data_IF_501275243252
#
_entry.id   IF_501275243252
#
_cell.length_a   1.000
_cell.length_b   1.000
_cell.length_c   1.000
_cell.angle_alpha   90.00
_cell.angle_beta   90.00
_cell.angle_gamma   90.00
#
_symmetry.space_group_name_H-M   'P 1'
#
loop_
_entity.id
_entity.type
_entity.pdbx_description
1 polymer ?
#
# COMPACT_ATOMS: atom_id res chain seq x y z
N UNK A 1 -8.17 -5.16 1.73
CA UNK A 1 -8.67 -4.02 1.65
C UNK A 1 -10.38 -3.72 1.48
N UNK A 2 -11.19 -5.29 1.86
CA UNK A 2 -12.42 -4.99 1.93
C UNK A 2 -13.20 -4.06 2.11
N UNK A 3 -14.23 -3.33 1.62
CA UNK A 3 -15.02 -2.53 2.09
C UNK A 3 -14.45 -0.89 2.39
N UNK A 4 -13.09 -0.99 1.88
CA UNK A 4 -12.63 0.52 1.20
C UNK A 4 -12.42 0.62 -0.10
N UNK A 5 -13.01 1.78 -0.71
CA UNK A 5 -12.98 2.15 -2.47
C UNK A 5 -11.19 1.99 -2.80
N UNK A 6 -11.26 1.83 -4.59
CA UNK A 6 -10.09 1.69 -5.10
C UNK A 6 -9.03 2.89 -4.82
N UNK A 7 -9.89 4.18 -5.07
CA UNK A 7 -9.43 5.34 -4.74
C UNK A 7 -9.29 5.63 -3.76
N UNK A 8 -9.30 5.52 -2.48
CA UNK A 8 -8.91 5.28 -0.98
C UNK A 8 -8.32 4.28 -0.13
N UNK A 9 -7.41 3.90 -1.28
CA UNK A 9 -6.66 2.65 -0.71
C UNK A 9 -5.16 3.48 -1.22
N UNK A 10 -3.76 3.43 -0.97
CA UNK A 10 -2.84 4.11 -0.83
C UNK A 10 -2.03 2.72 -0.60
N UNK A 11 -0.55 2.69 -1.02
CA UNK A 11 0.15 1.98 -0.93
C UNK A 11 1.89 3.05 -1.26
N UNK A 12 2.78 2.77 -0.08
CA UNK A 12 3.76 3.17 -0.14
C UNK A 12 4.69 2.62 0.91
N UNK A 13 6.14 2.92 0.58
CA UNK A 13 7.28 2.70 1.36
C UNK A 13 7.95 3.88 2.26
N UNK A 14 8.17 3.40 3.83
CA UNK A 14 8.21 4.36 4.44
C UNK A 14 9.38 3.45 5.63
N UNK A 15 10.24 3.43 5.74
CA UNK A 15 11.01 3.50 6.61
C UNK A 15 11.65 1.60 6.58
N UNK A 16 11.74 1.43 5.40
CA UNK A 16 11.90 -0.10 5.21
C UNK A 16 10.88 -1.13 5.23
N UNK A 17 9.67 -0.41 5.27
CA UNK A 17 8.38 -1.17 5.18
C UNK A 17 6.86 -0.84 4.11
N UNK A 18 6.32 -1.53 3.52
CA UNK A 18 5.52 -1.03 2.33
C UNK A 18 4.59 -1.04 3.79
N UNK A 19 3.41 0.17 3.34
CA UNK A 19 2.53 0.37 4.05
C UNK A 19 1.42 0.25 3.02
N UNK A 20 -0.01 -0.79 3.11
CA UNK A 20 -1.15 -0.05 2.75
C UNK A 20 -1.94 0.10 3.38
N UNK A 21 -2.60 1.63 3.00
CA UNK A 21 -3.35 2.01 3.94
C UNK A 21 -5.00 2.41 3.36
N UNK A 22 -6.13 2.16 4.07
CA UNK A 22 -7.57 2.88 3.85
C UNK A 22 -7.59 3.89 4.34
N UNK A 23 -7.94 4.80 3.48
CA UNK A 23 -8.47 6.18 4.05
C UNK A 23 -10.20 6.28 3.87
N UNK A 24 -10.57 6.91 4.66
CA UNK A 24 -12.09 7.76 4.18
C UNK A 24 -12.24 8.77 4.21
N UNK A 25 -12.78 9.71 3.32
CA UNK A 25 -12.70 11.30 3.62
C UNK A 25 -13.92 10.80 4.27
N UNK A 26 -13.77 12.63 5.63
CA UNK A 26 -15.05 12.77 5.56
C UNK A 26 -15.40 14.00 5.38
N UNK A 27 -16.60 14.75 5.80
CA UNK A 27 -16.60 15.89 5.18
C UNK A 27 -16.19 17.41 4.88
N UNK A 28 -15.10 17.43 6.10
CA UNK A 28 -13.99 18.07 6.80
C UNK A 28 -12.64 17.66 6.71
N UNK A 29 -12.27 17.56 5.43
CA UNK A 29 -10.74 17.50 4.97
C UNK A 29 -9.96 17.05 5.63
N UNK A 30 -10.47 15.78 6.79
CA UNK A 30 -9.83 14.85 7.87
C UNK A 30 -9.69 13.94 7.21
N UNK A 31 -8.53 12.67 6.76
CA UNK A 31 -8.39 11.62 6.25
C UNK A 31 -7.88 10.74 7.49
N UNK A 32 -9.17 9.95 7.87
CA UNK A 32 -9.06 8.91 8.91
C UNK A 32 -8.29 7.83 8.28
N UNK A 33 -7.27 6.56 8.75
CA UNK A 33 -7.17 6.09 8.56
C UNK A 33 -7.73 4.53 9.01
N UNK A 34 -8.78 4.33 8.29
CA UNK A 34 -9.77 3.04 8.65
C UNK A 34 -8.97 1.78 8.51
N UNK A 35 -7.90 1.16 7.88
CA UNK A 35 -7.52 0.11 8.09
C UNK A 35 -5.88 0.30 7.23
N UNK A 36 -4.70 -0.40 7.94
CA UNK A 36 -3.33 -0.37 7.77
C UNK A 36 -2.38 -1.59 7.62
N UNK A 37 -2.14 -1.54 6.90
CA UNK A 37 -0.99 -3.14 7.06
C UNK A 37 0.44 -2.91 6.34
N UNK A 38 1.03 -3.82 7.45
CA UNK A 38 2.69 -3.15 7.35
C UNK A 38 3.17 -4.72 6.94
N UNK A 39 4.71 -4.61 6.13
CA UNK A 39 5.63 -5.46 6.11
C UNK A 39 6.83 -4.75 5.81
N UNK A 40 7.68 -5.60 6.26
CA UNK A 40 9.38 -5.02 6.02
C UNK A 40 9.29 -5.36 4.77
N UNK A 41 9.80 -4.68 3.86
CA UNK A 41 10.90 -5.13 2.55
C UNK A 41 12.10 -4.68 2.93
N UNK A 42 13.42 -5.82 2.22
CA UNK A 42 14.27 -6.02 2.06
C UNK A 42 14.63 -4.56 1.08
N UNK A 43 15.07 -3.56 1.63
CA UNK A 43 15.81 -2.11 0.63
C UNK A 43 16.93 -2.68 -0.08
N UNK A 44 17.46 -3.67 0.30
CA UNK A 44 19.02 -4.09 0.32
C UNK A 44 18.64 -4.73 -1.34
N UNK A 45 17.53 -5.32 -2.26
CA UNK A 45 17.11 -5.83 -3.21
C UNK A 45 15.59 -5.51 -3.83
N UNK A 46 15.19 -4.32 -3.12
CA UNK A 46 13.65 -3.92 -3.72
C UNK A 46 14.12 -2.54 -4.34
N UNK A 47 13.89 -1.97 -5.26
CA UNK A 47 13.41 -0.50 -5.85
C UNK A 47 12.31 -0.04 -5.97
N UNK A 48 12.05 0.64 -4.91
CA UNK A 48 10.64 1.08 -4.25
C UNK A 48 9.84 1.51 -5.71
N UNK A 49 10.53 2.18 -6.69
CA UNK A 49 10.14 2.61 -7.95
C UNK A 49 9.21 1.92 -8.30
N UNK A 50 9.77 0.80 -8.50
CA UNK A 50 9.58 -0.34 -9.62
C UNK A 50 8.23 -1.07 -8.70
N UNK A 51 7.90 -0.99 -7.36
CA UNK A 51 6.94 -1.43 -6.90
C UNK A 51 5.96 -1.52 -8.03
N UNK A 52 4.57 -2.24 -7.80
CA UNK A 52 3.14 -2.16 -8.38
C UNK A 52 2.17 -2.51 -7.76
N UNK A 53 0.90 -2.04 -7.41
CA UNK A 53 0.19 -2.75 -7.12
C UNK A 53 -1.46 -2.27 -8.13
N UNK A 54 -2.01 -3.40 -7.33
CA UNK A 54 -3.23 -3.29 -8.47
C UNK A 54 -4.16 -4.39 -7.14
N UNK A 55 -5.62 -3.86 -7.28
CA UNK A 55 -6.91 -3.49 -6.13
C UNK A 55 -7.88 -4.61 -7.24
N UNK A 56 -8.36 -5.55 -6.52
CA UNK A 56 -9.46 -6.07 -7.24
C UNK A 56 -10.60 -6.58 -6.30
N UNK A 57 -11.85 -6.41 -6.23
CA UNK A 57 -12.85 -6.84 -5.26
C UNK A 57 -12.36 -7.23 -4.06
N UNK A 58 -11.68 -5.84 -3.11
CA UNK A 58 -11.14 -5.30 -1.99
C UNK A 58 -10.06 -6.47 -1.31
N UNK A 59 -8.96 -7.00 -2.29
CA UNK A 59 -7.85 -7.64 -2.47
C UNK A 59 -6.95 -6.43 -3.37
N UNK A 60 -5.92 -6.43 -2.26
CA UNK A 60 -4.71 -5.65 -3.43
C UNK A 60 -3.39 -6.49 -3.01
N UNK A 61 -3.36 -6.48 -4.35
CA UNK A 61 -2.38 -7.24 -5.07
C UNK A 61 -0.73 -6.46 -4.50
N UNK A 62 0.18 -6.58 -4.48
CA UNK A 62 1.42 -5.68 -4.64
C UNK A 62 2.28 -6.65 -4.97
N UNK A 63 3.15 -5.98 -6.52
CA UNK A 63 4.57 -6.71 -7.43
C UNK A 63 5.28 -6.14 -6.52
N UNK A 64 6.40 -6.80 -6.16
CA UNK A 64 7.72 -6.25 -5.79
C UNK A 64 8.86 -6.78 -6.50
N UNK A 65 9.40 -5.95 -7.75
CA UNK A 65 10.32 -6.58 -7.90
C UNK A 65 11.89 -6.90 -6.96
N UNK A 66 11.91 -8.09 -7.05
CA UNK A 66 13.48 -9.03 -6.12
C UNK A 66 14.27 -8.60 -6.99
N UNK A 67 15.42 -8.31 -6.93
CA UNK A 67 17.15 -8.89 -7.44
C UNK A 67 17.65 -10.24 -6.81
N UNK A 68 17.45 -11.40 -7.83
CA UNK A 68 17.98 -12.92 -7.35
C UNK A 68 19.57 -12.61 -7.45
N UNK A 69 20.61 -12.91 -6.75
CA UNK A 69 22.24 -12.90 -7.74
C UNK A 69 22.14 -14.73 -7.65
#
# INVERSE_FOLDING_TARGET
MSGVAKEDVEVYVDDGKMIAEGLKDFEDDEHDVVKRFRTHLPLDRVQADAIMSEMNNGVVKVRIPFQLF
#
